data_IF_531581906831
#
_entry.id   IF_531581906831
#
_cell.length_a   1.000
_cell.length_b   1.000
_cell.length_c   1.000
_cell.angle_alpha   90.00
_cell.angle_beta   90.00
_cell.angle_gamma   90.00
#
_symmetry.space_group_name_H-M   'P 1'
#
loop_
_entity.id
_entity.type
_entity.pdbx_description
1 polymer ?
#
# COMPACT_ATOMS: atom_id res chain seq x y z
N UNK A 1 -8.18 -15.91 19.34
CA UNK A 1 -9.56 -15.37 19.32
C UNK A 1 -10.01 -14.49 18.17
N UNK A 2 -11.09 -14.76 17.74
CA UNK A 2 -11.48 -13.70 16.48
C UNK A 2 -11.85 -12.49 17.07
N UNK A 3 -11.09 -11.69 16.70
CA UNK A 3 -11.35 -10.16 16.88
C UNK A 3 -12.13 -9.58 16.66
N UNK A 4 -12.81 -9.04 17.69
CA UNK A 4 -14.26 -8.33 17.11
C UNK A 4 -13.98 -7.21 16.62
N UNK A 5 -14.67 -6.58 15.55
CA UNK A 5 -14.87 -5.95 14.22
C UNK A 5 -15.88 -5.07 15.35
N UNK A 6 -14.58 -3.53 15.19
CA UNK A 6 -15.54 -2.54 16.12
C UNK A 6 -16.01 -1.65 14.78
N UNK A 7 -17.60 -1.54 14.95
CA UNK A 7 -18.02 -1.27 14.00
C UNK A 7 -18.25 0.62 13.70
N UNK A 8 -18.00 0.88 14.86
CA UNK A 8 -18.28 1.97 15.64
C UNK A 8 -16.94 3.24 15.21
N UNK A 9 -15.86 2.65 14.90
CA UNK A 9 -14.67 3.35 14.70
C UNK A 9 -14.16 2.88 13.05
N UNK A 10 -14.12 4.30 12.25
CA UNK A 10 -13.61 3.63 11.00
C UNK A 10 -12.25 2.94 10.91
N UNK A 11 -11.86 2.17 10.08
CA UNK A 11 -10.55 1.63 9.67
C UNK A 11 -9.92 1.79 8.65
N UNK A 12 -8.42 1.93 8.40
CA UNK A 12 -8.20 2.39 7.17
C UNK A 12 -8.67 1.25 5.54
N UNK A 13 -8.46 0.04 6.29
CA UNK A 13 -9.01 -1.10 4.87
C UNK A 13 -10.37 -0.82 4.56
N UNK A 14 -11.58 -0.41 5.16
CA UNK A 14 -12.74 0.01 4.89
C UNK A 14 -13.13 1.16 4.18
N UNK A 15 -12.15 1.94 4.80
CA UNK A 15 -12.76 3.84 4.21
C UNK A 15 -12.21 3.83 2.90
N UNK A 16 -10.79 2.42 2.85
CA UNK A 16 -10.16 2.26 1.34
C UNK A 16 -11.32 1.81 0.00
N UNK A 17 -12.22 0.72 1.20
CA UNK A 17 -13.17 -0.17 0.09
C UNK A 17 -14.30 0.77 -0.07
N UNK A 18 -14.31 1.89 1.24
CA UNK A 18 -15.65 3.20 0.65
C UNK A 18 -15.37 3.35 -0.63
N UNK A 19 -14.23 4.60 -0.80
CA UNK A 19 -13.67 5.16 -1.93
C UNK A 19 -13.98 4.48 -2.94
N UNK A 20 -13.58 3.36 -2.82
CA UNK A 20 -13.63 1.98 -3.95
C UNK A 20 -14.75 2.20 -4.75
N UNK A 21 -15.65 2.29 -3.58
CA UNK A 21 -17.43 1.52 -4.07
C UNK A 21 -17.77 0.82 -3.38
N UNK A 22 -16.80 -0.28 -2.49
CA UNK A 22 -16.89 -1.68 -2.22
C UNK A 22 -18.52 -1.71 -1.15
N UNK A 23 -18.20 -2.42 -0.84
CA UNK A 23 -19.87 -3.11 0.28
C UNK A 23 -19.63 -3.44 1.53
N UNK A 24 -18.12 -3.64 1.83
CA UNK A 24 -17.58 -4.34 3.28
C UNK A 24 -16.85 -3.07 4.30
N UNK A 25 -18.06 -2.56 4.41
CA UNK A 25 -17.81 -0.25 5.44
C UNK A 25 -19.02 -0.50 6.02
N UNK A 26 -18.43 0.79 7.16
CA UNK A 26 -19.72 0.65 8.15
C UNK A 26 -19.87 2.04 7.83
N UNK A 27 -20.92 2.78 9.16
CA UNK A 27 -20.77 4.33 8.51
C UNK A 27 -20.12 5.44 9.11
N UNK A 28 -19.57 4.81 10.29
CA UNK A 28 -17.83 5.26 10.34
C UNK A 28 -16.95 5.64 9.36
N UNK A 29 -16.64 4.71 8.74
CA UNK A 29 -16.10 4.55 7.12
C UNK A 29 -16.29 5.50 6.55
N UNK A 30 -17.83 5.63 6.22
CA UNK A 30 -18.20 6.31 5.22
C UNK A 30 -18.56 7.96 4.95
N UNK A 31 -18.32 8.03 6.54
CA UNK A 31 -18.39 9.39 6.90
C UNK A 31 -16.72 9.99 6.80
N UNK A 32 -15.72 9.39 7.01
CA UNK A 32 -13.60 9.71 6.76
C UNK A 32 -13.94 9.93 4.79
N UNK A 33 -15.03 9.21 4.14
CA UNK A 33 -14.81 9.86 2.90
C UNK A 33 -15.55 10.38 2.64
N UNK A 34 -16.94 11.12 3.11
CA UNK A 34 -17.64 11.92 2.54
C UNK A 34 -17.29 13.38 3.16
N UNK A 35 -16.56 13.50 4.04
CA UNK A 35 -15.45 14.44 4.87
C UNK A 35 -14.15 15.11 3.95
N UNK A 36 -13.64 13.54 3.08
CA UNK A 36 -12.70 13.89 2.43
C UNK A 36 -13.18 14.81 0.89
N UNK A 37 -14.61 13.85 0.37
CA UNK A 37 -15.23 14.67 -0.66
C UNK A 37 -15.41 15.96 -0.49
N UNK A 38 -15.74 16.83 0.52
CA UNK A 38 -15.60 18.03 0.31
C UNK A 38 -14.93 18.90 0.61
N UNK A 39 -13.46 18.46 0.92
CA UNK A 39 -12.09 19.24 0.41
C UNK A 39 -11.46 18.76 -0.93
N UNK A 40 -12.14 17.17 -1.52
CA UNK A 40 -11.25 16.84 -2.35
C UNK A 40 -12.10 15.91 -2.63
N UNK A 41 -13.05 16.72 -3.66
CA UNK A 41 -14.23 15.86 -4.27
C UNK A 41 -13.88 14.67 -5.14
N UNK A 42 -12.80 14.51 -5.70
CA UNK A 42 -12.15 13.58 -6.69
C UNK A 42 -11.37 12.60 -5.87
N UNK A 43 -11.57 12.52 -4.62
CA UNK A 43 -11.28 11.47 -4.12
C UNK A 43 -11.14 9.92 -4.26
N UNK A 44 -12.51 9.89 -4.78
CA UNK A 44 -12.45 8.40 -5.60
C UNK A 44 -11.55 7.95 -6.24
N UNK A 45 -11.48 9.14 -7.49
CA UNK A 45 -10.18 8.95 -8.65
C UNK A 45 -8.78 8.85 -8.06
N UNK A 46 -8.50 9.41 -7.04
CA UNK A 46 -7.62 9.06 -5.94
C UNK A 46 -7.20 7.93 -6.03
N UNK A 47 -7.82 7.09 -4.94
CA UNK A 47 -8.51 5.99 -4.79
C UNK A 47 -8.31 5.21 -5.62
N UNK A 48 -8.59 4.89 -7.26
CA UNK A 48 -8.59 4.48 -8.16
C UNK A 48 -7.14 4.10 -8.93
N UNK A 49 -6.65 5.66 -9.30
CA UNK A 49 -5.27 5.54 -9.60
C UNK A 49 -4.52 5.00 -8.57
N UNK A 50 -4.60 5.02 -7.49
CA UNK A 50 -3.78 4.18 -6.35
C UNK A 50 -4.19 2.56 -6.61
N UNK A 51 -4.98 2.48 -6.96
CA UNK A 51 -5.06 1.04 -7.02
C UNK A 51 -4.35 0.12 -8.63
N UNK A 52 -4.90 1.23 -9.42
CA UNK A 52 -4.14 0.52 -10.86
C UNK A 52 -2.83 1.21 -10.64
N UNK A 53 -2.29 1.97 -9.53
CA UNK A 53 -0.16 1.49 -9.91
C UNK A 53 0.09 0.11 -8.85
N UNK A 54 -1.13 -0.19 -7.71
CA UNK A 54 -0.90 -1.55 -7.48
C UNK A 54 -0.34 -2.47 -8.80
N UNK A 55 -1.41 -2.57 -9.59
CA UNK A 55 -1.78 -3.42 -10.46
C UNK A 55 -0.74 -3.53 -11.71
N UNK A 56 -0.44 -2.02 -11.92
CA UNK A 56 1.12 -2.19 -12.78
C UNK A 56 2.11 -2.47 -11.97
N UNK A 57 2.60 -1.92 -10.82
CA UNK A 57 3.66 -2.47 -10.27
C UNK A 57 4.07 -3.82 -10.14
N UNK A 58 2.99 -4.82 -9.58
CA UNK A 58 2.67 -5.91 -9.80
C UNK A 58 2.92 -6.45 -10.98
N UNK A 59 2.62 -6.11 -11.61
CA UNK A 59 2.70 -6.80 -13.29
C UNK A 59 4.07 -6.71 -14.06
N UNK A 60 4.95 -4.91 -13.67
CA UNK A 60 6.05 -4.83 -13.69
C UNK A 60 7.15 -5.93 -12.71
N UNK A 61 7.09 -6.25 -11.58
CA UNK A 61 7.78 -7.10 -10.61
C UNK A 61 7.53 -8.40 -11.61
N UNK A 62 6.32 -8.88 -11.81
CA UNK A 62 6.45 -10.30 -12.29
C UNK A 62 6.83 -10.47 -13.20
N UNK A 63 6.52 -9.39 -14.49
CA UNK A 63 6.38 -9.62 -15.88
C UNK A 63 7.88 -9.52 -16.20
N UNK A 64 8.90 -7.48 -15.77
CA UNK A 64 9.89 -7.28 -16.63
C UNK A 64 11.08 -7.54 -15.77
N UNK A 65 10.69 -7.56 -14.23
CA UNK A 65 11.70 -7.74 -13.56
C UNK A 65 12.19 -9.07 -13.05
N UNK A 66 11.28 -10.30 -13.38
CA UNK A 66 11.05 -11.73 -13.06
C UNK A 66 10.73 -12.15 -11.80
N UNK A 67 10.27 -11.87 -10.97
CA UNK A 67 9.77 -11.66 -10.01
C UNK A 67 8.60 -12.46 -9.30
N UNK A 68 8.90 -13.83 -8.50
CA UNK A 68 8.06 -14.62 -8.18
C UNK A 68 7.56 -14.88 -6.76
N UNK A 69 7.77 -14.05 -6.33
CA UNK A 69 7.78 -14.40 -5.01
C UNK A 69 7.60 -13.03 -4.10
N UNK A 70 5.97 -12.52 -3.72
CA UNK A 70 5.87 -10.93 -3.22
C UNK A 70 5.53 -11.36 -0.97
N UNK A 71 5.86 -10.68 -0.84
CA UNK A 71 5.47 -10.34 0.65
C UNK A 71 4.21 -8.77 0.37
N UNK A 72 3.29 -8.63 0.53
CA UNK A 72 1.91 -7.69 0.19
C UNK A 72 2.07 -7.32 1.82
N UNK A 73 2.21 -5.71 2.38
CA UNK A 73 2.19 -5.58 3.53
C UNK A 73 1.10 -4.76 3.59
N UNK A 74 -0.08 -4.86 4.46
CA UNK A 74 -1.52 -3.91 4.22
C UNK A 74 -2.24 -4.49 3.29
N UNK A 75 -2.44 -5.80 2.89
CA UNK A 75 -3.06 -6.11 1.95
C UNK A 75 -4.57 -5.14 1.93
N UNK A 76 -4.70 -4.94 3.03
CA UNK A 76 -6.33 -4.39 2.67
C UNK A 76 -7.56 -5.76 2.70
N UNK A 77 -8.77 -5.05 2.12
CA UNK A 77 -10.04 -5.80 2.16
C UNK A 77 -9.39 -5.94 0.37
N UNK A 78 -10.14 -7.37 0.40
CA UNK A 78 -9.99 -8.09 -1.41
C UNK A 78 -10.57 -6.90 -1.98
N UNK A 79 -10.19 -6.57 -3.32
CA UNK A 79 -11.11 -6.20 -4.21
C UNK A 79 -11.01 -6.65 -5.75
N UNK A 80 -11.09 -5.95 -6.74
CA UNK A 80 -11.57 -6.70 -7.97
C UNK A 80 -10.29 -7.26 -8.72
N UNK A 81 -8.86 -6.95 -8.43
CA UNK A 81 -8.08 -7.19 -8.67
C UNK A 81 -6.90 -7.47 -7.84
N UNK A 82 -6.46 -8.98 -7.26
CA UNK A 82 -5.24 -8.26 -5.83
C UNK A 82 -4.19 -8.67 -6.69
N UNK A 83 -2.92 -8.79 -5.56
CA UNK A 83 -1.85 -9.10 -5.81
C UNK A 83 -1.94 -9.92 -6.41
N UNK A 84 -2.19 -11.08 -6.16
CA UNK A 84 -1.85 -12.58 -6.51
C UNK A 84 -2.16 -12.62 -8.04
N UNK A 85 -3.41 -11.96 -7.97
CA UNK A 85 -4.10 -12.67 -9.38
C UNK A 85 -3.20 -11.65 -10.62
N UNK A 86 -2.80 -10.40 -10.14
CA UNK A 86 -2.22 -9.65 -11.36
C UNK A 86 -0.46 -10.22 -11.16
N UNK A 87 -0.11 -11.27 -10.03
CA UNK A 87 1.32 -11.71 -10.45
C UNK A 87 0.77 -13.09 -11.23
N UNK A 88 0.05 -13.53 -10.62
CA UNK A 88 0.00 -15.20 -11.65
C UNK A 88 -0.55 -14.99 -12.76
N UNK A 89 -1.30 -14.15 -13.32
CA UNK A 89 -1.62 -13.61 -14.31
C UNK A 89 -0.29 -13.80 -15.35
N UNK A 90 0.88 -13.57 -14.94
CA UNK A 90 2.12 -13.31 -15.55
C UNK A 90 2.91 -14.27 -15.30
N UNK A 91 2.95 -15.11 -14.28
CA UNK A 91 3.64 -15.84 -13.46
C UNK A 91 3.07 -16.90 -12.73
N UNK A 92 2.56 -17.65 -13.33
CA UNK A 92 1.36 -18.46 -12.35
C UNK A 92 1.78 -19.76 -11.38
N UNK A 93 3.74 -19.57 -11.38
CA UNK A 93 3.97 -20.14 -10.25
C UNK A 93 4.22 -19.00 -8.84
N UNK A 94 3.65 -17.52 -8.89
CA UNK A 94 4.37 -16.46 -8.13
C UNK A 94 3.62 -17.25 -6.75
N UNK A 95 4.51 -16.89 -5.90
CA UNK A 95 3.55 -17.19 -4.17
C UNK A 95 3.36 -15.32 -3.91
N UNK A 96 2.44 -15.32 -3.06
CA UNK A 96 2.30 -13.92 -2.36
C UNK A 96 1.37 -14.39 -1.00
N UNK A 97 2.42 -13.49 0.19
CA UNK A 97 1.69 -13.54 0.98
C UNK A 97 1.39 -12.10 1.91
N UNK A 98 0.30 -12.22 1.93
CA UNK A 98 -0.08 -11.17 2.53
C UNK A 98 -0.50 -10.55 4.14
N UNK A 99 0.05 -9.31 4.23
CA UNK A 99 0.24 -9.34 6.19
C UNK A 99 -0.86 -8.11 6.00
N UNK A 100 -1.70 -8.42 7.39
CA UNK A 100 -2.73 -7.52 8.37
C UNK A 100 -2.71 -7.86 9.08
N UNK A 101 -3.41 -6.69 9.58
CA UNK A 101 -3.93 -6.83 11.36
C UNK A 101 -5.23 -6.15 11.09
N UNK A 102 -5.84 -5.70 10.36
CA UNK A 102 -7.37 -5.42 10.72
C UNK A 102 -8.24 -6.70 11.00
N UNK A 103 -9.31 -6.39 11.64
CA UNK A 103 -10.13 -7.29 12.10
C UNK A 103 -11.02 -7.92 10.79
N UNK A 104 -11.25 -6.64 10.35
CA UNK A 104 -12.18 -6.68 8.67
C UNK A 104 -11.53 -7.63 8.03
N UNK A 105 -9.96 -7.56 7.64
CA UNK A 105 -9.40 -7.56 6.80
C UNK A 105 -8.84 -9.22 6.83
N UNK A 106 -8.41 -9.98 8.26
CA UNK A 106 -8.24 -10.79 8.65
C UNK A 106 -9.80 -11.86 8.70
N UNK A 107 -10.62 -11.04 8.99
CA UNK A 107 -12.15 -12.25 8.48
C UNK A 107 -12.41 -12.45 7.08
N UNK A 108 -11.70 -11.92 5.83
CA UNK A 108 -12.12 -11.12 4.78
C UNK A 108 -10.68 -12.11 3.87
N UNK A 109 -9.64 -11.89 4.65
CA UNK A 109 -8.22 -12.20 3.81
C UNK A 109 -8.06 -14.11 3.83
N UNK A 110 -8.35 -14.32 4.66
CA UNK A 110 -8.19 -15.99 4.79
C UNK A 110 -9.23 -16.78 3.77
N UNK A 111 -10.55 -16.25 3.96
CA UNK A 111 -11.84 -16.65 2.50
C UNK A 111 -10.97 -16.46 1.44
N UNK A 112 -10.90 -15.22 1.04
CA UNK A 112 -10.79 -14.63 -0.42
C UNK A 112 -9.80 -14.67 -1.00
N UNK A 113 -8.51 -14.36 -0.23
CA UNK A 113 -6.98 -14.01 -0.65
C UNK A 113 -5.91 -16.00 -0.43
N UNK A 114 -6.54 -16.42 -0.04
CA UNK A 114 -5.79 -17.96 -0.05
C UNK A 114 -7.03 -19.01 -1.17
N UNK A 115 -6.94 -18.35 -2.41
CA UNK A 115 -7.54 -18.67 -3.21
C UNK A 115 -7.09 -20.11 -4.04
N UNK A 116 -5.72 -20.70 -3.56
CA UNK A 116 -5.02 -21.29 -3.50
C UNK A 116 -3.78 -22.14 -3.02
N UNK A 117 -2.67 -22.68 -3.19
CA UNK A 117 -1.83 -23.25 -2.64
C UNK A 117 -0.53 -22.52 -2.86
N UNK A 118 -0.30 -21.01 -3.41
CA UNK A 118 0.28 -20.35 -3.45
C UNK A 118 0.14 -18.70 -2.76
N UNK A 119 -0.88 -18.87 -2.21
CA UNK A 119 -1.62 -17.56 -1.88
C UNK A 119 -1.60 -17.59 -0.50
N UNK A 120 -1.06 -16.41 0.62
CA UNK A 120 -1.50 -16.64 1.70
C UNK A 120 -2.02 -15.67 2.79
N UNK A 121 -2.20 -15.71 3.38
CA UNK A 121 -2.61 -14.81 4.40
C UNK A 121 -2.06 -14.71 5.98
N UNK A 122 -1.76 -13.25 6.66
CA UNK A 122 -0.87 -13.46 7.67
C UNK A 122 -0.99 -12.79 8.74
N UNK A 123 -1.98 -12.71 10.01
CA UNK A 123 -2.43 -11.60 10.72
C UNK A 123 -1.40 -10.86 11.59
N UNK A 124 -0.56 -10.05 10.66
CA UNK A 124 0.45 -9.42 11.77
C UNK A 124 0.33 -7.97 11.31
N UNK A 125 1.03 -7.45 12.19
CA UNK A 125 1.47 -6.00 12.39
C UNK A 125 2.37 -5.62 11.05
N UNK A 126 2.19 -4.82 10.27
CA UNK A 126 3.25 -4.57 9.38
C UNK A 126 4.52 -3.36 10.10
N UNK A 127 4.07 -2.81 10.62
CA UNK A 127 5.12 -1.68 11.18
C UNK A 127 5.77 -2.31 12.76
N UNK A 128 5.93 -3.87 12.57
CA UNK A 128 6.63 -4.80 13.49
C UNK A 128 7.89 -6.00 13.05
N UNK A 129 8.47 -5.10 11.58
CA UNK A 129 9.28 -5.97 10.80
C UNK A 129 9.63 -7.48 11.34
N UNK A 130 10.34 -7.66 11.95
CA UNK A 130 10.47 -8.52 12.70
C UNK A 130 9.04 -9.91 13.10
N UNK A 131 8.15 -9.50 13.26
CA UNK A 131 6.90 -10.12 13.38
C UNK A 131 6.60 -10.80 11.97
N UNK A 132 6.90 -9.94 11.06
CA UNK A 132 6.76 -10.06 9.84
C UNK A 132 7.61 -11.38 9.00
N UNK A 133 8.94 -10.70 9.01
CA UNK A 133 9.73 -11.95 8.79
C UNK A 133 10.15 -12.85 9.16
N UNK A 134 9.90 -13.17 10.48
CA UNK A 134 10.03 -14.48 11.64
C UNK A 134 9.03 -15.38 11.63
N UNK A 135 7.98 -14.57 11.14
CA UNK A 135 6.39 -15.78 11.04
C UNK A 135 7.21 -17.22 10.44
N UNK A 136 6.22 -18.05 10.99
CA UNK A 136 6.55 -19.09 10.21
C UNK A 136 5.66 -19.14 8.88
N UNK A 137 5.02 -18.59 8.47
CA UNK A 137 4.12 -19.07 7.30
C UNK A 137 5.14 -18.23 6.17
N UNK A 138 5.55 -16.95 6.57
CA UNK A 138 6.46 -16.05 5.34
C UNK A 138 7.72 -16.86 5.17
N UNK A 139 8.47 -17.54 6.30
CA UNK A 139 9.72 -17.69 6.15
C UNK A 139 9.71 -19.21 5.73
N UNK A 140 8.26 -20.36 5.67
CA UNK A 140 8.40 -21.45 4.63
C UNK A 140 7.54 -21.29 3.06
N UNK A 141 7.00 -19.78 3.33
CA UNK A 141 6.47 -19.56 1.84
C UNK A 141 7.49 -19.02 0.76
N UNK A 142 8.21 -18.06 1.67
CA UNK A 142 9.08 -17.12 0.69
C UNK A 142 10.58 -17.51 1.04
N UNK A 143 10.74 -17.72 0.02
CA UNK A 143 12.59 -18.30 0.19
C UNK A 143 13.80 -16.97 -0.54
N UNK A 144 13.88 -16.74 1.08
CA UNK A 144 14.97 -15.84 1.25
C UNK A 144 16.32 -15.44 0.52
N UNK A 145 16.61 -16.65 0.30
CA UNK A 145 18.12 -16.75 -0.43
C UNK A 145 17.94 -16.24 -2.00
N UNK A 146 16.68 -16.17 -2.25
CA UNK A 146 16.23 -15.36 -3.90
C UNK A 146 15.71 -14.41 -3.61
N UNK A 147 15.71 -12.99 -4.91
CA UNK A 147 15.15 -12.01 -4.87
C UNK A 147 13.71 -12.24 -4.83
N UNK A 148 12.66 -11.58 -3.98
CA UNK A 148 11.75 -11.01 -4.09
C UNK A 148 10.92 -9.78 -4.12
N UNK A 149 9.88 -9.67 -3.93
CA UNK A 149 9.07 -8.05 -4.21
C UNK A 149 8.39 -8.05 -2.47
N UNK A 150 8.58 -6.67 -1.72
CA UNK A 150 8.04 -6.05 -0.71
C UNK A 150 7.50 -5.37 -1.30
N UNK A 151 6.18 -5.55 -0.99
CA UNK A 151 5.03 -3.90 -1.08
C UNK A 151 4.57 -3.05 0.04
N UNK A 152 4.90 -2.04 -0.07
CA UNK A 152 4.21 -1.28 1.06
C UNK A 152 3.46 0.02 0.32
N UNK A 153 2.65 -0.19 0.29
CA UNK A 153 1.84 0.46 -0.75
C UNK A 153 0.29 0.58 -0.02
N UNK A 154 0.16 2.55 0.13
CA UNK A 154 -0.96 2.74 1.50
C UNK A 154 -0.88 2.77 2.74
N UNK A 155 0.00 2.42 3.46
CA UNK A 155 0.55 1.89 4.68
C UNK A 155 1.03 2.79 5.23
N UNK A 156 2.31 3.09 5.49
CA UNK A 156 3.29 4.27 5.81
C UNK A 156 2.72 5.63 6.09
N UNK A 157 1.58 6.19 5.62
CA UNK A 157 1.55 7.31 5.80
C UNK A 157 -0.14 7.24 7.03
N UNK A 158 -0.10 6.24 7.25
CA UNK A 158 -0.96 5.84 8.42
C UNK A 158 -0.23 5.74 9.82
N UNK A 159 1.23 5.73 9.76
CA UNK A 159 1.95 5.44 10.82
C UNK A 159 2.46 6.85 11.77
N UNK A 160 1.69 7.20 12.72
CA UNK A 160 2.89 7.99 13.74
C UNK A 160 3.84 8.04 14.10
N UNK A 161 5.06 8.77 13.98
CA UNK A 161 6.30 8.73 14.68
C UNK A 161 6.54 9.57 15.88
N UNK A 162 5.78 9.99 16.27
CA UNK A 162 5.16 10.42 17.83
C UNK A 162 6.54 9.80 18.74
N UNK A 163 6.66 8.53 18.26
CA UNK A 163 6.91 7.36 19.29
C UNK A 163 8.51 7.45 18.99
N UNK A 164 9.36 8.27 18.59
CA UNK A 164 10.48 8.36 17.87
C UNK A 164 11.09 7.41 16.98
N UNK A 165 10.11 6.17 16.32
CA UNK A 165 10.53 5.40 15.36
C UNK A 165 10.58 6.14 14.12
N UNK A 166 11.05 6.32 12.91
CA UNK A 166 10.44 7.00 11.66
C UNK A 166 9.91 5.74 10.77
N UNK A 167 9.19 6.00 9.83
CA UNK A 167 8.78 4.96 8.62
C UNK A 167 10.55 4.56 8.47
N UNK A 168 11.76 5.25 8.06
CA UNK A 168 12.59 4.93 7.77
C UNK A 168 13.13 4.10 8.21
N UNK A 169 13.47 4.00 9.51
CA UNK A 169 13.35 2.81 9.91
C UNK A 169 12.89 1.48 10.62
N UNK A 170 11.61 1.43 9.55
CA UNK A 170 10.84 0.42 9.44
C UNK A 170 10.84 0.06 8.11
N UNK A 171 11.22 0.92 7.17
CA UNK A 171 11.65 0.00 6.27
C UNK A 171 13.10 -0.26 5.47
N UNK A 172 14.24 0.22 6.49
CA UNK A 172 15.59 -0.04 6.90
C UNK A 172 15.36 -1.41 7.30
N UNK A 173 14.81 -1.81 8.31
CA UNK A 173 14.85 -3.27 9.00
C UNK A 173 14.26 -4.11 7.62
N UNK A 174 13.33 -3.92 6.96
CA UNK A 174 13.05 -4.68 6.06
C UNK A 174 14.08 -4.65 4.53
N UNK A 175 14.26 -3.47 4.38
CA UNK A 175 14.92 -3.69 3.42
C UNK A 175 16.22 -4.63 3.52
N UNK A 176 16.94 -4.58 4.65
CA UNK A 176 18.60 -5.37 5.10
C UNK A 176 17.69 -6.51 5.33
N UNK A 177 16.25 -6.96 5.24
CA UNK A 177 16.44 -8.23 5.47
C UNK A 177 16.04 -9.28 4.04
N UNK A 178 16.27 -8.08 2.99
CA UNK A 178 15.74 -8.20 1.47
C UNK A 178 17.33 -9.25 0.73
N UNK A 179 17.57 -10.21 -0.12
CA UNK A 179 18.54 -10.58 -0.21
C UNK A 179 18.37 -9.46 -1.69
N UNK A 180 19.86 -9.57 -2.33
CA UNK A 180 20.10 -8.47 -3.65
C UNK A 180 19.55 -9.27 -4.56
N UNK A 181 19.07 -7.67 -5.66
CA UNK A 181 18.20 -8.29 -6.71
C UNK A 181 16.64 -8.20 -5.78
N UNK A 182 16.58 -8.26 -4.86
CA UNK A 182 14.62 -7.89 -4.40
C UNK A 182 14.74 -6.33 -5.03
N UNK A 183 13.26 -6.23 -4.86
CA UNK A 183 12.20 -4.93 -5.22
C UNK A 183 11.62 -4.89 -3.76
N UNK A 184 11.23 -3.38 -3.97
CA UNK A 184 10.76 -2.62 -2.79
C UNK A 184 9.42 -2.02 -3.74
N UNK A 185 8.60 -1.61 -3.80
CA UNK A 185 7.96 -0.73 -3.77
C UNK A 185 7.04 -0.05 -3.13
N UNK A 186 7.01 0.87 -2.88
CA UNK A 186 6.23 1.89 -1.95
C UNK A 186 5.26 3.00 -2.59
N UNK A 187 3.83 3.28 -1.94
CA UNK A 187 2.89 4.55 -2.36
C UNK A 187 2.74 5.55 -0.96
N UNK A 188 3.01 6.54 -1.27
CA UNK A 188 2.76 7.19 -0.19
C UNK A 188 1.75 8.96 -0.20
N UNK A 189 1.04 9.12 0.72
CA UNK A 189 0.49 10.60 0.46
C UNK A 189 1.75 11.68 0.53
N UNK A 190 1.76 12.50 -0.39
CA UNK A 190 2.29 13.49 -0.85
C UNK A 190 2.38 15.06 -0.65
N UNK A 191 2.74 15.87 0.16
CA UNK A 191 2.60 17.13 0.06
C UNK A 191 3.58 17.93 -1.08
N UNK A 192 3.13 17.86 -2.35
CA UNK A 192 3.93 18.59 -3.07
C UNK A 192 4.78 19.43 -3.45
N UNK A 193 4.77 20.06 -2.43
CA UNK A 193 5.34 21.69 -2.10
C UNK A 193 5.46 23.07 -2.84
N UNK A 194 4.08 22.68 -3.40
CA UNK A 194 3.73 23.63 -4.49
C UNK A 194 2.35 24.32 -3.69
N UNK A 195 1.20 24.53 -5.20
CA UNK A 195 0.21 24.96 -4.82
C UNK A 195 -0.68 24.25 -4.39
N UNK A 196 -0.53 23.02 -4.46
CA UNK A 196 -1.71 21.84 -4.14
C UNK A 196 -0.96 21.24 -2.66
N UNK A 197 -0.09 21.97 -2.00
CA UNK A 197 0.25 21.86 -0.95
C UNK A 197 -1.14 22.19 -0.03
N UNK A 198 -1.67 23.09 0.08
CA UNK A 198 -3.13 23.75 0.40
C UNK A 198 -3.81 22.25 0.59
N UNK A 199 -4.08 21.90 -0.39
CA UNK A 199 -5.17 20.31 -0.62
C UNK A 199 -4.69 19.64 0.66
N UNK A 200 -3.17 19.20 0.16
CA UNK A 200 -2.68 18.14 1.24
C UNK A 200 -2.87 18.58 2.58
N UNK A 201 -2.54 19.73 2.73
CA UNK A 201 -2.59 20.18 4.37
C UNK A 201 -4.15 19.70 5.29
N UNK A 202 -5.35 19.90 4.02
CA UNK A 202 -6.64 20.06 4.16
C UNK A 202 -7.54 18.63 4.30
N UNK A 203 -6.87 17.65 3.34
CA UNK A 203 -6.88 16.34 3.47
C UNK A 203 -6.06 15.89 4.58
N UNK A 204 -4.85 16.09 5.07
CA UNK A 204 -4.48 15.52 6.46
C UNK A 204 -5.19 16.01 7.46
N UNK A 205 -5.66 17.50 7.45
CA UNK A 205 -6.68 17.84 8.95
C UNK A 205 -7.79 16.67 8.93
N UNK A 206 -8.26 16.21 7.65
CA UNK A 206 -9.76 15.71 7.71
C UNK A 206 -9.24 14.02 7.78
N UNK A 207 -7.83 13.34 7.44
CA UNK A 207 -7.57 12.13 8.02
C UNK A 207 -7.51 12.34 9.60
N UNK A 208 -6.68 13.01 10.37
CA UNK A 208 -6.40 12.98 11.57
C UNK A 208 -7.86 13.51 12.58
N UNK A 209 -8.64 14.44 12.11
CA UNK A 209 -9.71 14.55 12.66
C UNK A 209 -10.91 14.10 12.45
N UNK A 210 -11.15 13.07 12.06
CA UNK A 210 -11.70 11.88 11.36
C UNK A 210 -12.04 10.43 12.50
N UNK A 211 -12.67 10.12 12.21
CA UNK A 211 -13.00 8.76 12.91
C UNK A 211 -11.77 7.66 12.89
N UNK A 212 -11.00 8.29 11.51
CA UNK A 212 -9.89 7.28 11.14
C UNK A 212 -8.77 7.91 11.94
N UNK A 213 -8.43 8.85 12.39
CA UNK A 213 -7.30 9.60 13.27
C UNK A 213 -6.17 9.64 12.71
N UNK A 214 -5.91 8.92 11.73
CA UNK A 214 -4.63 9.02 11.03
C UNK A 214 -4.63 9.23 9.61
N UNK A 215 -3.12 9.64 9.20
CA UNK A 215 -2.98 9.87 7.74
C UNK A 215 -2.31 11.24 7.32
N UNK A 216 -0.69 11.25 7.42
CA UNK A 216 0.13 11.97 6.95
C UNK A 216 0.51 12.22 6.19
N UNK A 217 0.85 13.84 5.15
CA UNK A 217 1.31 13.90 3.91
C UNK A 217 3.02 14.68 4.13
N UNK A 218 3.85 13.93 3.52
CA UNK A 218 5.03 13.87 3.20
C UNK A 218 5.75 14.57 2.38
N UNK A 219 6.74 15.07 2.34
CA UNK A 219 7.61 15.37 1.71
C UNK A 219 8.27 14.48 -0.05
N UNK A 220 8.48 15.11 -1.16
CA UNK A 220 9.55 14.17 -1.50
C UNK A 220 10.77 13.46 -1.27
N UNK A 221 11.76 14.01 -0.41
CA UNK A 221 12.41 13.78 0.63
C UNK A 221 12.25 13.08 1.52
N UNK A 222 11.32 12.67 2.05
CA UNK A 222 11.01 12.13 3.71
C UNK A 222 10.41 11.15 2.67
N UNK A 223 9.94 11.23 2.11
CA UNK A 223 8.87 9.99 1.33
C UNK A 223 10.42 8.79 0.74
N UNK A 224 11.21 9.17 -0.24
CA UNK A 224 12.42 8.40 -0.18
C UNK A 224 13.84 7.84 0.73
N UNK A 225 13.28 8.93 1.50
CA UNK A 225 14.25 8.77 2.73
C UNK A 225 13.75 6.84 3.56
N UNK A 226 12.63 6.23 3.02
CA UNK A 226 12.10 4.96 3.27
C UNK A 226 12.58 4.20 2.46
N UNK A 227 13.53 4.36 1.36
CA UNK A 227 13.94 3.70 0.49
C UNK A 227 15.90 3.58 0.45
N UNK A 228 16.15 3.33 1.51
CA UNK A 228 17.49 3.43 1.78
C UNK A 228 18.09 2.40 1.26
N UNK A 229 19.24 3.15 0.21
CA UNK A 229 20.28 2.34 -0.27
C UNK A 229 20.01 1.26 -1.64
N UNK A 230 18.88 1.66 -2.41
CA UNK A 230 18.24 0.84 -3.32
C UNK A 230 18.22 2.06 -4.64
N UNK A 231 18.34 1.30 -5.94
CA UNK A 231 18.73 1.93 -6.84
C UNK A 231 16.97 1.82 -7.45
N UNK A 232 16.68 3.27 -7.31
CA UNK A 232 15.39 3.70 -8.20
C UNK A 232 14.95 3.30 -9.34
N UNK A 233 14.10 2.14 -9.57
CA UNK A 233 13.42 2.20 -11.14
C UNK A 233 13.07 3.07 -11.68
N UNK A 234 13.36 3.50 -13.42
CA UNK A 234 12.45 4.97 -13.92
C UNK A 234 11.00 4.99 -13.73
N UNK A 235 10.02 5.65 -13.42
CA UNK A 235 11.01 7.10 -13.28
C UNK A 235 10.97 7.40 -12.16
N UNK A 236 11.80 6.72 -11.04
CA UNK A 236 11.85 7.24 -9.80
C UNK A 236 10.51 7.60 -8.83
N UNK A 237 10.84 8.13 -8.10
CA UNK A 237 9.28 8.90 -7.41
C UNK A 237 8.33 9.59 -7.71
N UNK A 238 7.15 9.26 -9.00
CA UNK A 238 6.39 9.60 -9.39
C UNK A 238 4.75 9.76 -8.97
N UNK A 239 3.93 10.94 -9.53
CA UNK A 239 2.65 10.62 -9.40
C UNK A 239 2.23 9.04 -9.54
N UNK A 240 1.22 8.21 -8.80
CA UNK A 240 0.90 7.11 -9.05
C UNK A 240 0.31 6.60 -10.55
N UNK A 241 -0.55 8.14 -11.08
CA UNK A 241 -1.10 7.53 -12.03
C UNK A 241 -0.21 8.41 -13.61
N UNK A 242 0.84 8.74 -13.21
CA UNK A 242 1.96 8.39 -14.38
C UNK A 242 2.99 7.62 -14.40
N UNK A 243 2.91 7.04 -13.02
CA UNK A 243 4.06 5.93 -12.80
C UNK A 243 3.61 4.60 -13.83
N UNK A 244 4.29 4.63 -15.21
CA UNK A 244 4.32 3.61 -16.21
C UNK A 244 2.51 3.14 -16.77
N UNK A 245 2.15 4.38 -17.29
CA UNK A 245 0.56 4.09 -17.64
C UNK A 245 0.18 3.66 -18.85
N UNK A 246 -0.84 2.70 -18.77
CA UNK A 246 -1.42 1.87 -19.92
C UNK A 246 -1.74 2.63 -21.07
N UNK A 247 -1.86 3.52 -20.81
CA UNK A 247 -2.03 4.49 -22.11
C UNK A 247 -1.60 6.08 -22.23
N UNK A 248 -1.85 6.81 -23.18
CA UNK A 248 -1.30 8.48 -22.82
C UNK A 248 -3.05 9.10 -22.03
N UNK A 249 -2.51 10.11 -21.16
CA UNK A 249 -3.71 10.53 -20.20
C UNK A 249 -4.06 11.47 -21.04
N UNK A 250 -5.77 11.48 -21.19
CA UNK A 250 -7.03 12.14 -22.07
C UNK A 250 -7.46 13.44 -21.12
N UNK A 251 -7.11 13.41 -20.01
CA UNK A 251 -7.41 14.74 -19.19
C UNK A 251 -6.44 15.19 -18.59
N UNK A 252 -6.15 16.81 -17.97
CA UNK A 252 -5.64 17.26 -17.02
C UNK A 252 -5.25 16.19 -15.76
N UNK A 253 -4.78 16.48 -14.73
CA UNK A 253 -4.35 16.17 -13.65
C UNK A 253 -5.69 16.71 -13.19
N UNK A 254 -6.39 15.92 -12.03
CA UNK A 254 -7.20 16.63 -10.91
C UNK A 254 -5.83 16.86 -9.48
N UNK A 255 -6.53 17.71 -9.03
CA UNK A 255 -5.26 18.13 -7.95
C UNK A 255 -5.36 17.23 -6.63
N UNK A 256 -6.26 16.21 -6.41
CA UNK A 256 -5.99 15.50 -5.07
C UNK A 256 -4.95 14.18 -5.92
N UNK A 257 -4.93 14.12 -7.33
CA UNK A 257 -3.67 13.39 -8.02
C UNK A 257 -2.49 13.36 -7.64
N UNK A 258 -2.47 14.65 -7.55
CA UNK A 258 -0.57 15.28 -7.30
C UNK A 258 -0.25 14.78 -5.77
N UNK A 259 -1.09 14.78 -5.01
CA UNK A 259 -1.38 14.30 -3.78
C UNK A 259 -0.79 13.18 -3.91
N UNK A 260 -0.23 11.73 -4.37
CA UNK A 260 -0.43 10.84 -4.29
C UNK A 260 1.02 10.40 -5.08
N UNK A 261 2.04 9.61 -4.53
CA UNK A 261 3.20 9.04 -4.96
C UNK A 261 3.15 7.55 -5.01
N UNK A 262 3.89 6.93 -6.10
CA UNK A 262 4.52 6.03 -5.63
C UNK A 262 5.88 5.89 -6.22
N UNK A 263 7.28 4.51 -6.10
CA UNK A 263 8.11 4.37 -6.04
C UNK A 263 8.19 2.75 -6.39
N UNK A 264 9.52 2.57 -7.18
CA UNK A 264 9.93 1.13 -6.64
C UNK A 264 11.46 1.39 -6.78
N UNK A 265 11.95 0.07 -6.26
CA UNK A 265 13.72 0.32 -5.84
C UNK A 265 13.95 -1.07 -5.83
N UNK A 266 15.44 -1.78 -6.63
CA UNK A 266 15.88 -2.48 -6.28
C UNK A 266 17.05 -2.55 -5.88
N UNK A 267 17.22 -3.44 -4.67
CA UNK A 267 18.20 -3.85 -4.01
C UNK A 267 19.56 -4.13 -4.78
N UNK A 268 20.57 -3.54 -4.74
CA UNK A 268 22.03 -3.95 -5.14
C UNK A 268 22.22 -5.70 -5.37
#
# INVERSE_FOLDING_TARGET
MPSFIDTTKASIARVYDTALGGKDNYPADREVVERLRQVAPEIEQFTVDHRAFLVRVTRFLAGQAGIDQFLDCGSGLPTAENTHQAAQRLRPEARVVYIDNDPSVVAHGRALLEENDRTFFVPADLLEPRQVLDDPLVTRTLDFTRPLALLQLGTLHHYDESGGRSCADIMREYIDALPSGSYVALSHFLDPQDQDSALARRMEDVFLHSPLGSGTFRTREQILAMMPGLELVEPGLELCVNWWPDGPRLAPLLPAQRCLVGVVGRKP
#
